data_IF_191800162544
#
_entry.id   IF_191800162544
#
_cell.length_a   1.000
_cell.length_b   1.000
_cell.length_c   1.000
_cell.angle_alpha   90.00
_cell.angle_beta   90.00
_cell.angle_gamma   90.00
#
_symmetry.space_group_name_H-M   'P 1'
#
loop_
_entity.id
_entity.type
_entity.pdbx_description
1 polymer ?
#
# COMPACT_ATOMS: atom_id res chain seq x y z
N UNK A 1 -0.42 16.82 -45.48
CA UNK A 1 0.35 16.53 -45.08
C UNK A 1 1.40 16.17 -43.99
N UNK A 2 2.02 17.14 -44.17
CA UNK A 2 2.96 17.62 -42.78
C UNK A 2 2.02 17.89 -41.52
N UNK A 3 1.18 18.85 -41.55
CA UNK A 3 0.06 19.40 -40.93
C UNK A 3 -0.74 18.07 -40.46
N UNK A 4 -0.85 16.86 -41.14
CA UNK A 4 -1.73 15.86 -40.20
C UNK A 4 -0.34 15.39 -39.46
N UNK A 5 0.56 14.82 -39.60
CA UNK A 5 1.84 14.36 -38.63
C UNK A 5 1.80 14.91 -37.74
N UNK A 6 2.20 16.39 -37.72
CA UNK A 6 2.26 17.26 -36.30
C UNK A 6 1.11 17.35 -35.31
N UNK A 7 -0.17 16.94 -36.08
CA UNK A 7 -1.25 16.74 -35.12
C UNK A 7 -1.51 15.78 -34.53
N UNK A 8 -0.99 14.32 -35.45
CA UNK A 8 -1.00 12.92 -35.09
C UNK A 8 -0.09 13.31 -33.50
N UNK A 9 1.09 13.32 -33.73
CA UNK A 9 2.20 13.40 -32.46
C UNK A 9 1.70 14.47 -31.55
N UNK A 10 1.14 15.70 -31.46
CA UNK A 10 0.65 16.28 -30.13
C UNK A 10 -0.40 15.46 -29.54
N UNK A 11 -1.64 15.02 -30.29
CA UNK A 11 -2.51 14.24 -29.76
C UNK A 11 -1.60 12.73 -28.95
N UNK A 12 -0.72 12.08 -29.91
CA UNK A 12 -0.13 11.32 -28.66
C UNK A 12 0.57 11.32 -27.24
N UNK A 13 1.16 12.74 -27.59
CA UNK A 13 1.70 13.71 -26.40
C UNK A 13 0.73 13.77 -25.06
N UNK A 14 -0.04 14.26 -25.69
CA UNK A 14 -1.53 14.22 -24.68
C UNK A 14 -2.36 12.96 -23.73
N UNK A 15 -1.88 11.64 -24.90
CA UNK A 15 -2.41 10.56 -24.18
C UNK A 15 -1.48 9.99 -23.16
N UNK A 16 0.00 10.84 -22.77
CA UNK A 16 0.97 10.10 -22.44
C UNK A 16 0.86 10.96 -20.51
N UNK A 17 0.22 11.71 -20.96
CA UNK A 17 -0.29 12.78 -19.51
C UNK A 17 -0.76 11.13 -18.32
N UNK A 18 0.23 11.69 -17.35
CA UNK A 18 0.41 10.36 -16.54
C UNK A 18 -0.78 10.06 -15.91
N UNK A 19 -1.66 9.27 -15.74
CA UNK A 19 -2.76 8.38 -15.13
C UNK A 19 -1.67 8.02 -13.80
N UNK A 20 -2.05 8.46 -12.92
CA UNK A 20 -1.26 7.30 -11.82
C UNK A 20 -2.13 6.62 -11.03
N UNK A 21 -1.81 5.40 -11.56
CA UNK A 21 -1.95 4.31 -10.78
C UNK A 21 -2.61 4.69 -9.52
N UNK A 22 -3.57 3.42 -8.77
CA UNK A 22 -4.10 3.70 -7.94
C UNK A 22 -3.21 2.53 -6.90
N UNK A 23 -2.70 2.93 -5.90
CA UNK A 23 -1.58 1.86 -4.91
C UNK A 23 -2.55 1.13 -3.93
N UNK A 24 -2.61 -0.19 -3.92
CA UNK A 24 -3.36 -0.99 -2.67
C UNK A 24 -2.73 -1.86 -1.96
N UNK A 25 -2.99 -1.86 -0.96
CA UNK A 25 -2.01 -2.71 0.08
C UNK A 25 -3.67 -4.12 0.14
N UNK A 26 -2.66 -5.07 0.21
CA UNK A 26 -4.05 -6.01 0.13
C UNK A 26 -3.71 -6.43 1.70
N UNK A 27 -4.72 -6.68 3.17
CA UNK A 27 -4.56 -7.30 4.47
C UNK A 27 -5.07 -8.69 4.04
N UNK A 28 -4.48 -9.45 3.90
CA UNK A 28 -4.98 -10.84 4.68
C UNK A 28 -5.10 -11.23 5.81
N UNK A 29 -6.29 -11.44 6.49
CA UNK A 29 -6.44 -12.07 7.85
C UNK A 29 -7.56 -13.56 7.78
N UNK A 30 -7.49 -14.17 8.27
CA UNK A 30 -7.65 -15.47 8.88
C UNK A 30 -9.42 -15.70 8.25
N UNK A 31 -10.01 -14.28 7.98
CA UNK A 31 -11.58 -14.64 7.63
C UNK A 31 -11.81 -13.41 6.39
N UNK A 32 -10.90 -13.29 5.81
CA UNK A 32 -10.95 -12.69 4.40
C UNK A 32 -9.55 -11.29 4.01
N UNK A 33 -9.85 -11.24 2.86
CA UNK A 33 -9.20 -9.82 2.41
C UNK A 33 -9.51 -8.66 2.39
N UNK A 34 -9.07 -7.33 3.00
CA UNK A 34 -9.28 -6.08 3.35
C UNK A 34 -7.87 -5.31 2.00
N UNK A 35 -9.14 -4.31 1.12
CA UNK A 35 -8.15 -3.86 0.12
C UNK A 35 -7.99 -2.02 0.98
N UNK A 36 -6.69 -2.17 0.81
CA UNK A 36 -6.65 -0.58 1.76
C UNK A 36 -6.08 0.00 0.59
N UNK A 37 -6.58 1.30 0.24
CA UNK A 37 -5.72 2.60 -0.80
C UNK A 37 -4.79 2.99 -0.18
N UNK A 38 -4.04 3.27 -0.68
CA UNK A 38 -2.46 3.82 -0.46
C UNK A 38 -2.36 5.63 -0.91
N UNK A 39 -2.50 6.70 -0.47
CA UNK A 39 -2.36 7.43 -0.80
C UNK A 39 -1.28 8.41 -1.11
N UNK A 40 -0.15 8.04 -1.86
CA UNK A 40 1.57 8.12 -1.87
C UNK A 40 1.48 9.71 -2.11
N UNK A 41 0.38 10.88 -2.91
CA UNK A 41 0.40 11.96 -2.93
C UNK A 41 0.14 12.78 -1.60
N UNK A 42 -0.82 12.28 -1.17
CA UNK A 42 -1.03 12.64 0.70
C UNK A 42 0.05 12.45 1.62
N UNK A 43 0.83 11.16 1.65
CA UNK A 43 1.22 10.83 2.76
C UNK A 43 2.52 10.13 2.12
N UNK A 44 3.68 10.41 1.20
CA UNK A 44 4.27 9.89 0.17
C UNK A 44 5.62 8.89 1.38
N UNK A 45 5.85 9.65 2.48
CA UNK A 45 6.62 8.88 3.11
C UNK A 45 5.82 7.21 4.27
N UNK A 46 5.03 7.98 4.56
CA UNK A 46 3.76 6.86 5.03
C UNK A 46 3.95 5.57 4.18
N UNK A 47 3.37 5.87 3.12
CA UNK A 47 3.30 5.15 2.04
C UNK A 47 4.51 4.72 1.34
N UNK A 48 5.59 5.13 1.42
CA UNK A 48 6.73 4.20 1.18
C UNK A 48 7.05 2.50 1.70
N UNK A 49 7.01 3.56 3.15
CA UNK A 49 7.29 2.29 4.30
C UNK A 49 6.39 1.16 4.15
N UNK A 50 5.29 1.69 4.35
CA UNK A 50 4.22 0.66 3.84
C UNK A 50 4.21 -0.69 3.13
N UNK A 51 4.85 0.45 1.90
CA UNK A 51 5.53 -0.65 0.99
C UNK A 51 6.46 -1.43 1.17
N UNK A 52 7.78 -0.50 1.54
CA UNK A 52 8.99 -1.71 2.03
C UNK A 52 8.55 -2.41 2.71
N UNK A 53 7.72 -2.60 3.73
CA UNK A 53 7.52 -3.65 5.04
C UNK A 53 6.71 -4.52 4.00
N UNK A 54 5.76 -4.49 3.58
CA UNK A 54 4.58 -5.36 2.54
C UNK A 54 5.54 -6.27 1.44
N UNK A 55 6.52 -5.57 1.24
CA UNK A 55 7.42 -6.25 -0.14
C UNK A 55 8.41 -6.97 0.82
N UNK A 56 9.38 -6.99 1.81
CA UNK A 56 9.78 -7.69 2.59
C UNK A 56 9.47 -8.55 3.12
N UNK A 57 8.19 -8.90 3.21
CA UNK A 57 7.51 -9.50 4.13
C UNK A 57 7.07 -9.30 5.93
N UNK A 58 7.70 -8.25 5.79
CA UNK A 58 7.58 -7.69 7.45
C UNK A 58 6.33 -7.90 8.23
N UNK A 59 5.30 -7.68 7.48
CA UNK A 59 3.88 -7.73 8.07
C UNK A 59 3.56 -9.17 8.14
N UNK A 60 4.06 -9.93 7.35
CA UNK A 60 3.37 -11.66 7.37
C UNK A 60 3.66 -12.18 9.12
N UNK A 61 2.39 -12.67 9.24
CA UNK A 61 2.49 -12.90 11.17
C UNK A 61 2.50 -11.41 12.09
N UNK A 62 2.06 -10.84 11.62
CA UNK A 62 1.95 -9.68 12.48
C UNK A 62 0.39 -9.90 13.20
N UNK A 63 0.38 -9.75 14.69
CA UNK A 63 -0.78 -10.15 15.06
C UNK A 63 -1.72 -8.50 15.32
N UNK A 64 -3.09 -8.46 15.72
CA UNK A 64 -3.42 -7.18 16.05
C UNK A 64 -3.60 -7.18 17.84
N UNK A 65 -2.31 -6.66 17.81
CA UNK A 65 -2.05 -6.90 19.80
C UNK A 65 -2.87 -6.49 19.94
N UNK A 66 -3.59 -5.60 20.29
CA UNK A 66 -4.48 -4.71 21.03
C UNK A 66 -6.36 -4.23 19.98
N UNK A 67 -7.11 -4.66 20.77
CA UNK A 67 -8.76 -4.49 20.41
C UNK A 67 -9.58 -4.33 21.11
N UNK A 68 -10.23 -2.66 20.97
CA UNK A 68 -10.98 -2.49 21.86
C UNK A 68 -12.11 -2.30 21.19
N UNK A 69 -13.31 -3.22 21.93
CA UNK A 69 -15.06 -2.86 21.35
C UNK A 69 -15.50 -1.83 21.08
N UNK A 70 -16.06 -1.13 19.57
CA UNK A 70 -16.47 0.10 19.23
C UNK A 70 -15.64 1.24 19.25
N UNK A 71 -14.44 0.77 19.55
CA UNK A 71 -13.11 2.04 19.22
C UNK A 71 -12.38 1.76 18.32
N UNK A 72 -11.33 0.67 18.46
CA UNK A 72 -10.50 0.37 17.78
C UNK A 72 -9.66 -1.34 17.64
N UNK A 73 -9.01 -1.74 16.44
CA UNK A 73 -7.76 -2.20 16.59
C UNK A 73 -6.86 -2.16 15.81
N UNK A 74 -5.57 -2.35 16.63
CA UNK A 74 -4.05 -1.90 16.42
C UNK A 74 -3.35 -3.05 15.92
N UNK A 75 -2.46 -3.08 15.07
CA UNK A 75 -1.69 -3.61 14.44
C UNK A 75 -0.27 -2.93 14.16
N UNK A 76 0.59 -3.70 13.32
CA UNK A 76 1.74 -3.29 12.84
C UNK A 76 3.37 -3.03 13.66
N UNK A 77 2.84 -3.79 14.71
CA UNK A 77 4.32 -4.64 15.33
C UNK A 77 5.39 -5.36 14.73
N UNK A 78 5.86 -4.48 14.15
CA UNK A 78 6.85 -5.30 13.59
C UNK A 78 8.16 -6.67 14.29
N UNK A 79 8.16 -5.86 15.50
CA UNK A 79 9.81 -6.27 16.11
C UNK A 79 8.67 -7.07 17.45
N UNK A 80 8.20 -6.84 17.94
CA UNK A 80 7.77 -7.67 19.29
C UNK A 80 5.67 -8.23 18.80
N UNK A 81 5.27 -7.70 18.06
CA UNK A 81 4.39 -8.24 17.54
C UNK A 81 3.64 -9.07 16.20
N UNK A 82 5.14 -9.53 16.09
CA UNK A 82 5.03 -10.62 14.89
C UNK A 82 4.93 -12.02 15.64
N UNK A 83 4.62 -13.05 15.00
CA UNK A 83 4.19 -14.72 16.27
C UNK A 83 4.93 -15.05 15.93
N UNK A 84 5.70 -15.04 14.55
CA UNK A 84 6.90 -15.87 13.41
C UNK A 84 8.00 -15.72 14.26
N UNK A 85 8.27 -14.53 14.73
CA UNK A 85 9.74 -13.95 15.33
C UNK A 85 9.82 -14.20 16.53
N UNK A 86 11.35 -14.62 17.21
CA UNK A 86 11.66 -14.96 18.13
C UNK A 86 11.29 -13.77 19.47
N UNK A 87 11.55 -12.73 19.00
CA UNK A 87 11.16 -11.44 19.68
C UNK A 87 9.94 -11.16 20.18
N UNK A 88 9.00 -11.96 19.87
CA UNK A 88 7.16 -11.98 20.15
C UNK A 88 6.99 -11.40 21.78
N UNK A 89 6.30 -10.24 21.66
CA UNK A 89 6.28 -9.98 23.39
C UNK A 89 5.37 -9.10 23.47
N UNK A 90 3.73 -9.14 23.88
CA UNK A 90 2.63 -8.78 23.61
C UNK A 90 2.92 -8.26 25.26
#
# INVERSE_FOLDING_TARGET
MKKIIYLFVFLFSLVNTKLMAKEIMILKLIHGEVEIELYSDKAPNHVKRFKELSNSGKYDGVVFHRVIDGFMAQTGDVKFGNSNNSDFNL
#
